data_IF_476843321183
#
_entry.id   IF_476843321183
#
_cell.length_a   1.000
_cell.length_b   1.000
_cell.length_c   1.000
_cell.angle_alpha   90.00
_cell.angle_beta   90.00
_cell.angle_gamma   90.00
#
_symmetry.space_group_name_H-M   'P 1'
#
loop_
_entity.id
_entity.type
_entity.pdbx_description
1 polymer ?
#
# COMPACT_ATOMS: atom_id res chain seq x y z
N UNK A 1 11.39 -23.17 -11.42
CA UNK A 1 10.00 -22.84 -10.80
C UNK A 1 9.25 -21.61 -10.58
N UNK A 2 10.47 -20.65 -10.23
CA UNK A 2 9.24 -19.05 -10.10
C UNK A 2 9.52 -18.24 -11.40
N UNK A 3 10.45 -18.84 -12.17
CA UNK A 3 10.54 -18.26 -13.56
C UNK A 3 9.85 -18.13 -14.34
N UNK A 4 8.27 -18.74 -14.28
CA UNK A 4 7.24 -18.54 -15.14
C UNK A 4 5.92 -17.39 -14.52
N UNK A 5 6.24 -17.08 -13.40
CA UNK A 5 5.33 -16.15 -12.50
C UNK A 5 6.19 -14.62 -12.64
N UNK A 6 7.16 -14.59 -12.80
CA UNK A 6 7.85 -13.34 -12.76
C UNK A 6 8.44 -12.96 -13.76
N UNK A 7 7.28 -11.20 -14.18
CA UNK A 7 8.09 -11.03 -15.32
C UNK A 7 9.52 -10.89 -15.51
N UNK A 8 10.07 -10.21 -16.81
CA UNK A 8 11.19 -10.19 -16.87
C UNK A 8 12.17 -9.34 -16.32
N UNK A 9 11.65 -7.99 -15.83
CA UNK A 9 11.94 -6.89 -15.11
C UNK A 9 11.54 -7.30 -13.38
N UNK A 10 10.99 -8.32 -12.84
CA UNK A 10 11.37 -9.32 -11.75
C UNK A 10 12.09 -10.36 -11.25
N UNK A 11 12.79 -10.72 -12.23
CA UNK A 11 13.89 -11.27 -12.14
C UNK A 11 15.18 -10.75 -11.99
N UNK A 12 15.42 -9.29 -12.24
CA UNK A 12 16.86 -8.64 -11.51
C UNK A 12 16.64 -8.02 -10.80
N UNK A 13 15.03 -7.81 -10.33
CA UNK A 13 14.87 -6.54 -9.24
C UNK A 13 14.32 -7.40 -7.90
N UNK A 14 15.19 -7.91 -7.24
CA UNK A 14 15.42 -8.46 -6.13
C UNK A 14 14.87 -7.10 -5.04
N UNK A 15 14.84 -6.00 -5.55
CA UNK A 15 15.17 -4.88 -4.80
C UNK A 15 13.74 -4.53 -4.29
N UNK A 16 12.58 -5.20 -5.18
CA UNK A 16 10.98 -5.09 -5.01
C UNK A 16 10.60 -5.39 -4.10
N UNK A 17 11.16 -7.07 -3.86
CA UNK A 17 10.41 -8.07 -2.44
C UNK A 17 11.26 -7.47 -1.72
N UNK A 18 12.59 -7.08 -1.84
CA UNK A 18 13.40 -6.52 -0.16
C UNK A 18 12.06 -5.19 0.09
N UNK A 19 12.08 -3.90 -0.34
CA UNK A 19 11.27 -3.22 -0.75
C UNK A 19 9.67 -3.41 -0.03
N UNK A 20 8.65 -4.21 -0.45
CA UNK A 20 7.83 -4.68 0.14
C UNK A 20 8.19 -5.31 1.50
N UNK A 21 9.07 -6.14 1.96
CA UNK A 21 9.40 -6.04 3.24
C UNK A 21 9.53 -5.41 4.13
N UNK A 22 10.36 -4.76 3.87
CA UNK A 22 11.20 -3.56 4.48
C UNK A 22 9.86 -2.33 4.53
N UNK A 23 8.44 -2.44 3.63
CA UNK A 23 8.01 -1.22 4.01
C UNK A 23 6.78 -1.92 4.59
N UNK A 24 6.36 -3.40 4.40
CA UNK A 24 5.38 -3.67 5.43
C UNK A 24 6.29 -3.43 7.10
N UNK A 25 7.52 -3.91 7.29
CA UNK A 25 7.78 -3.98 8.70
C UNK A 25 8.12 -2.70 9.30
N UNK A 26 8.50 -1.46 8.12
CA UNK A 26 8.56 -0.35 8.86
C UNK A 26 6.79 0.56 8.66
N UNK A 27 5.93 -0.49 8.63
CA UNK A 27 4.48 0.58 8.52
C UNK A 27 4.34 -0.42 10.22
N UNK A 28 4.71 -1.75 10.06
CA UNK A 28 4.35 -2.45 11.38
C UNK A 28 5.24 -1.95 12.38
N UNK A 29 6.00 -1.25 12.68
CA UNK A 29 6.77 -0.56 13.75
C UNK A 29 6.26 0.87 13.81
N UNK A 30 6.23 1.39 12.58
CA UNK A 30 5.70 2.85 13.03
C UNK A 30 4.25 3.24 13.35
N UNK A 31 3.17 2.23 13.03
CA UNK A 31 1.78 1.99 13.41
C UNK A 31 1.32 0.43 13.51
N UNK A 32 2.07 0.33 14.81
CA UNK A 32 1.83 -1.12 15.57
C UNK A 32 0.47 -1.50 15.81
N UNK A 33 0.13 -2.64 15.46
CA UNK A 33 -1.40 -3.33 15.27
C UNK A 33 -1.86 -3.21 17.16
N UNK A 34 -2.68 -3.24 17.74
CA UNK A 34 -3.03 -3.86 19.08
C UNK A 34 -2.55 -4.94 19.45
N UNK A 35 -1.87 -5.00 20.43
CA UNK A 35 -0.79 -6.35 21.22
C UNK A 35 0.07 -6.26 20.83
N UNK A 36 0.95 -5.06 19.99
CA UNK A 36 1.96 -5.05 19.89
C UNK A 36 3.40 -4.96 20.70
N UNK A 37 4.25 -5.53 21.55
CA UNK A 37 5.12 -5.43 22.53
C UNK A 37 5.70 -4.03 22.63
N UNK A 38 5.27 -2.97 23.53
CA UNK A 38 5.49 -1.78 23.67
C UNK A 38 7.31 -1.67 24.02
N UNK A 39 8.38 -2.14 23.56
CA UNK A 39 9.71 -2.79 23.54
C UNK A 39 10.01 -2.54 22.20
N UNK A 40 9.02 -2.80 21.14
CA UNK A 40 9.62 -3.01 19.88
C UNK A 40 8.84 -1.73 18.85
N UNK A 41 7.14 -1.66 19.48
CA UNK A 41 7.23 -0.69 18.68
C UNK A 41 7.64 0.48 18.65
N UNK A 42 8.05 1.44 17.61
CA UNK A 42 7.95 2.72 18.02
C UNK A 42 7.21 4.05 18.19
N UNK A 43 5.63 3.80 18.16
CA UNK A 43 4.60 4.23 18.47
C UNK A 43 3.39 3.81 19.44
N UNK A 44 2.22 4.73 19.57
CA UNK A 44 1.21 3.89 20.16
C UNK A 44 0.05 3.01 19.22
N UNK A 45 -0.34 1.95 20.04
CA UNK A 45 -0.52 1.29 18.75
C UNK A 45 -2.13 1.73 17.63
N UNK A 46 -2.12 1.49 16.80
CA UNK A 46 -3.13 1.91 15.38
C UNK A 46 -3.74 0.62 14.74
N UNK A 47 -5.09 0.85 14.21
CA UNK A 47 -5.78 0.30 13.29
C UNK A 47 -5.37 0.16 12.04
N UNK A 48 -4.56 0.32 11.33
CA UNK A 48 -4.30 1.42 10.43
C UNK A 48 -3.02 0.53 9.65
N UNK A 49 -2.10 -0.85 10.23
CA UNK A 49 -0.87 -1.27 9.85
C UNK A 49 -1.62 -2.53 8.97
N UNK A 50 -2.41 -3.30 9.68
CA UNK A 50 -3.10 -4.19 8.50
C UNK A 50 -4.06 -3.86 7.81
N UNK A 51 -5.06 -3.30 7.57
CA UNK A 51 -5.79 -2.65 6.51
C UNK A 51 -4.08 -2.28 5.08
N UNK A 52 -3.68 -1.60 5.56
CA UNK A 52 -2.48 -1.15 4.84
C UNK A 52 -1.44 -2.13 4.01
N UNK A 53 -1.40 -3.18 5.47
CA UNK A 53 -0.72 -4.54 4.41
C UNK A 53 -1.47 -5.01 3.53
N UNK A 54 -2.78 -5.27 3.95
CA UNK A 54 -3.18 -5.85 3.15
C UNK A 54 -3.66 -4.93 1.51
N UNK A 55 -3.91 -3.67 1.29
CA UNK A 55 -3.66 -2.86 0.17
C UNK A 55 -2.44 -3.18 -0.69
N UNK A 56 -1.23 -3.53 0.20
CA UNK A 56 -0.24 -3.77 -0.92
C UNK A 56 -0.18 -5.55 -1.05
N UNK A 57 -0.97 -6.58 -0.03
CA UNK A 57 -0.86 -8.09 -0.97
C UNK A 57 -1.33 -8.37 -1.22
N UNK A 58 -2.42 -7.35 -1.65
CA UNK A 58 -3.96 -8.13 -2.28
C UNK A 58 -4.23 -7.26 -3.24
N UNK A 59 -4.01 -5.73 -2.67
CA UNK A 59 -5.39 -4.75 -3.83
C UNK A 59 -4.18 -4.31 -5.06
N UNK A 60 -2.46 -4.66 -5.17
CA UNK A 60 -1.45 -4.70 -5.80
C UNK A 60 -1.67 -5.70 -6.78
N UNK A 61 -1.51 -6.89 -6.35
CA UNK A 61 -1.62 -8.78 -7.41
C UNK A 61 -2.75 -8.06 -7.81
N UNK A 62 -3.96 -7.57 -7.38
CA UNK A 62 -5.50 -7.27 -8.51
C UNK A 62 -5.22 -6.34 -9.93
N UNK A 63 -4.75 -5.35 -9.38
CA UNK A 63 -4.60 -3.95 -9.98
C UNK A 63 -3.09 -4.46 -10.79
N UNK A 64 -2.06 -5.37 -10.60
CA UNK A 64 -1.42 -5.72 -11.68
C UNK A 64 -1.94 -7.30 -12.66
N UNK A 65 -2.85 -8.11 -12.40
CA UNK A 65 -3.53 -9.12 -12.99
C UNK A 65 -4.52 -8.28 -14.03
N UNK A 66 -5.06 -6.80 -13.59
CA UNK A 66 -5.83 -6.02 -14.24
C UNK A 66 -5.03 -5.71 -15.71
N UNK A 67 -3.91 -4.89 -15.36
CA UNK A 67 -3.50 -4.40 -16.29
C UNK A 67 -2.44 -4.75 -16.93
N UNK A 68 -2.41 -6.26 -16.97
CA UNK A 68 -1.93 -7.29 -17.93
C UNK A 68 -2.35 -7.55 -18.96
N UNK A 69 -1.16 -6.78 -19.79
CA UNK A 69 -1.63 -6.82 -21.34
C UNK A 69 -1.81 -5.95 -21.95
N UNK A 70 -1.58 -4.49 -21.13
CA UNK A 70 -1.33 -3.00 -22.06
C UNK A 70 -0.02 -2.51 -21.50
N UNK A 71 1.17 -2.60 -22.24
CA UNK A 71 2.11 -1.77 -22.45
C UNK A 71 1.85 -0.01 -22.80
N UNK A 72 0.97 0.16 -21.70
CA UNK A 72 0.60 1.92 -21.55
C UNK A 72 1.63 2.45 -20.23
N UNK A 73 2.42 3.92 -20.68
CA UNK A 73 2.66 4.56 -19.02
C UNK A 73 1.96 4.38 -18.15
N UNK A 74 0.84 4.73 -18.62
CA UNK A 74 -0.38 4.92 -17.31
C UNK A 74 -1.43 4.13 -17.20
N UNK A 75 -1.51 3.43 -16.14
CA UNK A 75 -2.67 2.86 -15.95
C UNK A 75 -4.21 3.23 -16.19
N UNK A 76 -4.75 2.11 -17.02
CA UNK A 76 -6.40 2.51 -17.31
C UNK A 76 -6.55 3.29 -15.91
N UNK A 77 -7.76 3.83 -16.58
CA UNK A 77 -8.86 4.93 -15.54
C UNK A 77 -9.58 3.87 -14.32
N UNK A 78 -10.33 2.39 -15.42
CA UNK A 78 -10.95 1.62 -14.76
C UNK A 78 -10.18 0.63 -14.18
N UNK A 79 -8.72 0.64 -14.11
CA UNK A 79 -7.66 -0.39 -13.19
C UNK A 79 -7.75 0.67 -11.83
N UNK A 80 -7.03 1.49 -12.12
CA UNK A 80 -7.14 2.75 -10.72
C UNK A 80 -8.34 2.61 -9.82
N UNK A 81 -9.38 2.31 -10.69
CA UNK A 81 -11.09 2.82 -10.02
C UNK A 81 -11.35 1.53 -9.36
N UNK A 82 -10.71 0.09 -10.03
CA UNK A 82 -10.63 -1.00 -8.98
C UNK A 82 -9.62 -1.35 -8.37
N UNK A 83 -8.70 -0.54 -8.33
CA UNK A 83 -7.76 -0.64 -7.26
C UNK A 83 -8.04 0.34 -6.01
N UNK A 84 -8.87 1.35 -6.26
CA UNK A 84 -9.27 2.58 -5.44
C UNK A 84 -10.42 1.33 -4.72
N UNK A 85 -11.28 0.63 -5.32
CA UNK A 85 -12.10 0.14 -4.67
C UNK A 85 -11.82 -1.22 -3.90
N UNK A 86 -10.75 -2.23 -4.05
CA UNK A 86 -9.98 -2.82 -3.19
C UNK A 86 -10.13 -2.84 -2.31
N UNK A 87 -8.99 -1.37 -2.20
CA UNK A 87 -8.17 -1.03 -1.41
C UNK A 87 -8.90 -0.35 -0.03
N UNK A 88 -9.88 0.43 -0.24
CA UNK A 88 -10.97 1.20 0.68
C UNK A 88 -12.05 0.19 1.32
N UNK A 89 -12.41 -1.06 0.51
CA UNK A 89 -13.21 -2.33 0.59
C UNK A 89 -12.18 -3.24 2.01
N UNK A 90 -10.80 -3.13 1.64
CA UNK A 90 -10.16 -3.97 2.62
C UNK A 90 -9.76 -3.23 3.70
N UNK A 91 -9.80 -1.90 4.03
CA UNK A 91 -9.77 -0.96 4.89
C UNK A 91 -10.92 -1.21 6.34
N UNK A 92 -11.77 -0.74 4.95
CA UNK A 92 -13.20 -0.52 5.81
C UNK A 92 -13.75 -1.93 7.44
N UNK A 93 -13.28 -2.93 7.55
CA UNK A 93 -13.80 -3.03 8.76
C UNK A 93 -12.39 -2.72 9.60
N UNK A 94 -11.80 -1.98 9.77
CA UNK A 94 -10.82 -1.62 9.76
C UNK A 94 -10.52 -0.35 10.72
N UNK A 95 -11.49 0.24 10.14
CA UNK A 95 -11.21 1.82 9.94
C UNK A 95 -12.32 2.99 9.75
N UNK A 96 -12.37 4.06 10.24
CA UNK A 96 -13.81 4.66 9.89
C UNK A 96 -13.81 4.72 8.49
N UNK A 97 -14.83 4.98 7.49
CA UNK A 97 -15.08 5.07 6.59
C UNK A 97 -14.13 6.26 5.65
N UNK A 98 -14.39 7.32 6.24
CA UNK A 98 -13.49 8.57 5.96
C UNK A 98 -11.72 8.21 5.73
N UNK A 99 -11.55 7.21 6.98
CA UNK A 99 -10.32 7.04 6.85
C UNK A 99 -9.55 5.96 5.75
N UNK A 100 -10.80 4.73 5.38
CA UNK A 100 -10.82 3.50 4.55
C UNK A 100 -10.62 4.55 2.87
N UNK A 101 -11.55 5.37 2.78
CA UNK A 101 -11.54 6.13 1.16
C UNK A 101 -10.31 6.86 1.17
N UNK A 102 -9.60 7.79 2.09
CA UNK A 102 -8.34 7.90 2.08
C UNK A 102 -7.03 7.09 1.99
N UNK A 103 -7.18 6.29 2.64
CA UNK A 103 -6.41 5.04 2.25
C UNK A 103 -6.65 4.16 1.13
N UNK A 104 -7.44 3.83 0.85
CA UNK A 104 -7.84 3.64 -0.52
C UNK A 104 -7.27 4.82 -1.72
N UNK A 105 -7.63 5.54 -2.10
CA UNK A 105 -7.24 7.14 -2.62
C UNK A 105 -5.48 6.97 -2.91
N UNK A 106 -4.69 6.85 -1.42
CA UNK A 106 -3.42 6.57 -1.13
C UNK A 106 -2.58 5.71 -1.98
N UNK A 107 -3.05 4.10 -1.75
CA UNK A 107 -3.12 2.95 -2.56
C UNK A 107 -2.86 3.57 -3.74
N UNK A 108 -3.82 3.62 -4.18
CA UNK A 108 -4.08 3.92 -6.00
C UNK A 108 -3.01 5.19 -6.45
N UNK A 109 -2.92 5.82 -5.48
CA UNK A 109 -1.87 6.92 -6.35
C UNK A 109 -0.80 6.27 -6.08
N UNK A 110 -0.09 5.90 -5.21
CA UNK A 110 1.31 4.61 -5.28
C UNK A 110 1.32 3.36 -6.21
N UNK A 111 -0.03 3.12 -6.82
CA UNK A 111 0.38 2.42 -7.53
C UNK A 111 0.18 2.61 -9.13
N UNK A 112 -0.43 3.96 -9.14
CA UNK A 112 -0.54 4.70 -10.08
C UNK A 112 0.85 5.28 -10.78
N UNK A 113 1.55 5.81 -9.79
CA UNK A 113 2.03 7.02 -9.93
C UNK A 113 3.89 5.93 -9.30
N UNK A 114 4.59 6.13 -9.90
CA UNK A 114 6.14 5.59 -10.12
C UNK A 114 7.31 6.74 -10.04
N UNK A 115 6.86 7.22 -8.68
CA UNK A 115 8.45 8.79 -8.31
C UNK A 115 9.66 8.55 -8.55
N UNK A 116 10.70 9.08 -9.17
CA UNK A 116 11.87 8.71 -9.52
C UNK A 116 12.69 9.40 -8.41
N UNK A 117 13.64 9.19 -7.48
CA UNK A 117 14.23 9.96 -7.01
C UNK A 117 15.92 9.33 -7.32
N UNK A 118 16.39 10.56 -8.02
CA UNK A 118 17.99 10.33 -7.95
C UNK A 118 18.54 9.32 -9.31
N UNK A 119 17.32 9.15 -9.87
CA UNK A 119 17.28 8.09 -11.23
C UNK A 119 17.09 7.05 -10.59
N UNK A 120 16.78 6.97 -9.31
CA UNK A 120 16.17 4.93 -8.59
C UNK A 120 14.91 5.31 -8.81
N UNK A 121 13.72 4.69 -9.75
CA UNK A 121 11.98 4.08 -9.13
C UNK A 121 11.86 3.74 -7.87
N UNK A 122 11.14 4.64 -7.16
CA UNK A 122 10.41 3.77 -5.96
C UNK A 122 9.44 2.89 -6.66
N UNK A 123 9.56 1.54 -5.98
CA UNK A 123 8.70 0.83 -6.07
C UNK A 123 7.33 0.81 -5.26
N UNK A 124 6.41 0.23 -6.00
CA UNK A 124 5.42 0.29 -5.05
C UNK A 124 4.97 -0.53 -4.17
N UNK A 125 5.84 -1.69 -3.91
CA UNK A 125 6.00 -2.44 -3.18
C UNK A 125 6.42 -1.58 -1.84
N UNK A 126 7.19 -0.67 -1.84
CA UNK A 126 7.01 0.18 -0.72
C UNK A 126 6.21 1.07 -0.23
N UNK A 127 5.74 2.14 -1.31
CA UNK A 127 5.26 3.25 -1.23
C UNK A 127 3.55 2.92 -0.72
N UNK A 128 3.07 1.93 -1.58
CA UNK A 128 1.62 1.28 -1.46
C UNK A 128 1.25 1.24 0.44
N UNK A 129 2.20 0.53 0.62
CA UNK A 129 1.86 0.07 2.35
C UNK A 129 2.21 1.53 3.45
N UNK A 130 2.86 1.91 2.88
CA UNK A 130 3.75 3.47 3.45
C UNK A 130 2.81 4.29 3.49
N UNK A 131 2.10 4.77 1.99
CA UNK A 131 1.64 5.80 2.05
C UNK A 131 -0.16 5.58 2.47
N UNK A 132 -0.31 4.59 2.28
CA UNK A 132 -1.86 3.95 2.97
C UNK A 132 -1.77 4.30 4.64
N UNK A 133 -0.64 3.67 4.97
CA UNK A 133 -1.07 3.13 6.92
C UNK A 133 -1.01 4.96 7.32
N UNK A 134 0.26 6.05 6.45
CA UNK A 134 0.27 7.27 6.52
C UNK A 134 -0.84 8.23 6.89
N UNK A 135 -1.66 7.83 5.31
CA UNK A 135 -3.25 8.29 4.85
C UNK A 135 -4.26 8.21 6.15
N UNK A 136 -4.37 6.94 6.16
CA UNK A 136 -5.32 6.66 7.34
C UNK A 136 -4.86 6.79 8.82
N UNK A 137 -3.62 6.77 9.11
CA UNK A 137 -3.29 7.64 10.40
C UNK A 137 -3.74 8.98 10.83
N UNK A 138 -3.39 9.49 9.86
CA UNK A 138 -3.39 11.23 9.71
C UNK A 138 -5.18 11.34 10.00
N UNK A 139 -5.72 10.45 9.29
CA UNK A 139 -7.55 10.41 8.92
C UNK A 139 -8.04 10.16 10.53
N UNK A 140 -7.63 8.92 11.25
CA UNK A 140 -8.00 8.71 12.33
C UNK A 140 -7.90 9.18 12.94
N UNK A 141 -6.75 9.96 13.44
CA UNK A 141 -6.18 11.05 14.57
C UNK A 141 -6.64 12.32 14.31
N UNK A 142 -7.43 12.75 13.20
CA UNK A 142 -7.28 14.73 12.90
C UNK A 142 -8.82 14.91 12.71
N UNK A 143 -9.25 14.14 11.67
CA UNK A 143 -10.76 13.78 11.40
C UNK A 143 -11.85 14.03 12.00
N UNK A 144 -11.79 13.07 12.67
CA UNK A 144 -12.84 13.08 14.10
C UNK A 144 -12.73 14.53 15.14
N UNK A 145 -11.69 15.29 14.61
CA UNK A 145 -11.83 16.69 15.38
C UNK A 145 -12.42 18.03 14.44
N UNK A 146 -12.73 17.53 13.40
CA UNK A 146 -13.81 18.67 12.16
C UNK A 146 -15.13 18.06 11.83
N UNK A 147 -15.70 16.96 13.18
CA UNK A 147 -17.32 17.32 12.84
C UNK A 147 -18.06 17.30 14.33
#
# INVERSE_FOLDING_TARGET
MFGRLTREYEQDNLAGYYLGAVGMAAVGLVFPPAGADPLVALADPTPVAVPAMLMLTVADPVSGLLGSGTLRPTKQAWVLLATFGVATLLAAPFVPSTAAVLGGVAATVADGVKPVVRGYVIDDNLTIPVAAATAMYVAVRYLPALG
#
